data_IF_860053670123
#
_entry.id   IF_860053670123
#
_cell.length_a   1.000
_cell.length_b   1.000
_cell.length_c   1.000
_cell.angle_alpha   90.00
_cell.angle_beta   90.00
_cell.angle_gamma   90.00
#
_symmetry.space_group_name_H-M   'P 1'
#
loop_
_entity.id
_entity.type
_entity.pdbx_description
1 polymer ?
#
# COMPACT_ATOMS: atom_id res chain seq x y z
N UNK A 1 -6.78 1.93 -18.49
CA UNK A 1 -5.63 1.72 -18.30
C UNK A 1 -5.02 1.08 -17.19
N UNK A 2 -4.21 0.12 -17.30
CA UNK A 2 -3.48 -0.64 -15.83
C UNK A 2 -2.37 0.04 -15.65
N UNK A 3 -2.19 0.73 -14.47
CA UNK A 3 -0.94 1.74 -14.44
C UNK A 3 0.40 0.95 -13.41
N UNK A 4 1.11 0.07 -13.73
CA UNK A 4 1.74 -0.79 -12.85
C UNK A 4 3.29 0.38 -12.40
N UNK A 5 3.26 0.09 -10.82
CA UNK A 5 4.53 1.23 -10.37
C UNK A 5 5.69 0.22 -9.96
N UNK A 6 6.47 0.71 -9.87
CA UNK A 6 7.71 -0.21 -9.35
C UNK A 6 7.80 0.59 -7.36
N UNK A 7 7.41 -0.37 -6.67
CA UNK A 7 7.61 -0.26 -5.33
C UNK A 7 9.21 0.17 -5.34
N UNK A 8 9.73 0.83 -4.35
CA UNK A 8 11.27 1.05 -3.36
C UNK A 8 11.08 0.00 -2.93
N UNK A 9 12.72 -0.27 -3.35
CA UNK A 9 13.19 -1.43 -2.40
C UNK A 9 13.06 -1.75 -1.29
N UNK A 10 12.73 -2.85 -0.70
CA UNK A 10 12.48 -2.58 1.22
C UNK A 10 11.01 -2.38 1.84
N UNK A 11 9.76 -1.40 0.53
CA UNK A 11 8.51 -1.21 0.75
C UNK A 11 7.81 -2.91 1.32
N UNK A 12 7.55 -2.81 2.30
CA UNK A 12 6.75 -3.71 2.72
C UNK A 12 5.19 -4.04 2.90
N UNK A 13 4.24 -3.86 2.00
CA UNK A 13 3.07 -3.47 2.31
C UNK A 13 1.98 -4.61 2.42
N UNK A 14 1.18 -4.67 3.14
CA UNK A 14 -0.15 -5.60 3.57
C UNK A 14 -0.86 -4.81 2.96
N UNK A 15 -2.13 -5.72 2.00
CA UNK A 15 -3.77 -4.88 2.19
C UNK A 15 -4.25 -5.22 3.11
N UNK A 16 -5.09 -4.08 3.24
CA UNK A 16 -6.14 -3.80 4.26
C UNK A 16 -7.91 -4.32 3.77
N UNK A 17 -8.70 -4.88 4.65
CA UNK A 17 -9.47 -5.63 3.99
C UNK A 17 -10.67 -4.83 5.05
N UNK A 18 -11.59 -4.42 5.00
CA UNK A 18 -12.96 -4.35 5.68
C UNK A 18 -14.31 -4.91 5.15
N UNK A 19 -14.72 -5.96 5.82
CA UNK A 19 -16.22 -6.87 5.36
C UNK A 19 -15.71 -7.14 4.10
N UNK A 20 -14.50 -7.96 3.65
CA UNK A 20 -14.24 -8.44 2.13
C UNK A 20 -13.85 -7.18 1.28
N UNK A 21 -14.05 -6.23 1.19
CA UNK A 21 -13.36 -4.91 0.92
C UNK A 21 -12.22 -4.68 0.71
N UNK A 22 -11.78 -4.06 -0.41
CA UNK A 22 -10.14 -3.24 -0.36
C UNK A 22 -10.22 -2.02 0.06
N UNK A 23 -9.78 -1.45 1.24
CA UNK A 23 -9.72 -0.22 1.69
C UNK A 23 -8.73 0.49 1.46
N UNK A 24 -7.52 -0.08 1.47
CA UNK A 24 -6.33 0.59 1.49
C UNK A 24 -5.15 0.02 1.71
N UNK A 25 -4.15 0.26 2.57
CA UNK A 25 -2.70 -0.67 2.48
C UNK A 25 -1.85 0.03 4.19
N UNK A 26 -1.12 -1.18 4.24
CA UNK A 26 -0.45 -0.87 5.50
C UNK A 26 1.27 -1.07 5.44
N UNK A 27 1.91 -0.12 5.36
CA UNK A 27 3.16 0.23 5.52
C UNK A 27 3.75 -0.88 6.97
N UNK A 28 4.19 -2.12 6.83
CA UNK A 28 4.94 -2.80 7.63
C UNK A 28 6.26 -2.53 8.58
N UNK A 29 6.90 -1.45 7.41
CA UNK A 29 8.36 -0.72 8.22
C UNK A 29 8.35 0.12 9.34
N UNK A 30 6.70 1.38 8.83
CA UNK A 30 6.47 2.04 9.20
C UNK A 30 5.70 2.13 10.49
N UNK A 31 5.18 0.88 10.33
CA UNK A 31 3.65 0.09 11.32
C UNK A 31 2.55 1.27 11.23
N UNK A 32 2.53 1.67 10.14
CA UNK A 32 1.19 2.58 9.81
C UNK A 32 0.58 2.10 8.59
N UNK A 33 -1.07 2.89 8.30
CA UNK A 33 -1.59 2.58 7.34
C UNK A 33 -0.89 4.04 5.78
N UNK A 34 -1.06 3.21 4.80
CA UNK A 34 -0.59 4.39 3.99
C UNK A 34 -1.25 4.30 2.64
N UNK A 35 -1.71 5.23 1.61
CA UNK A 35 -2.53 5.82 0.57
C UNK A 35 -1.17 5.35 -0.68
N UNK A 36 -2.04 4.88 -1.59
CA UNK A 36 -0.96 4.58 -2.71
C UNK A 36 -0.41 6.53 -3.05
N UNK A 37 -0.83 7.71 -3.24
CA UNK A 37 0.15 8.55 -3.32
C UNK A 37 1.03 8.92 -2.27
N UNK A 38 0.70 8.30 -0.81
CA UNK A 38 2.23 8.23 -0.34
C UNK A 38 2.99 7.34 -0.40
N UNK A 39 3.16 6.11 -1.09
CA UNK A 39 3.73 5.23 -1.70
C UNK A 39 4.31 5.94 -3.13
N UNK A 40 3.85 6.56 -4.34
CA UNK A 40 4.37 6.88 -5.06
C UNK A 40 4.99 8.07 -4.62
N UNK A 41 5.21 8.92 -4.11
CA UNK A 41 6.04 10.14 -3.58
C UNK A 41 7.64 9.39 -3.86
#
# INVERSE_FOLDING_TARGET
MEEIFEAKYGTNLAWLYEEGVHVGFYDLNEEKEVKISEILD
#
